data_IF_171619474987
#
_entry.id   IF_171619474987
#
_cell.length_a   1.000
_cell.length_b   1.000
_cell.length_c   1.000
_cell.angle_alpha   90.00
_cell.angle_beta   90.00
_cell.angle_gamma   90.00
#
_symmetry.space_group_name_H-M   'P 1'
#
loop_
_entity.id
_entity.type
_entity.pdbx_description
1 polymer ?
#
# COMPACT_ATOMS: atom_id res chain seq x y z
N UNK A 1 -15.53 -12.44 -19.63
CA UNK A 1 -14.06 -13.36 -20.39
C UNK A 1 -12.99 -14.63 -19.40
N UNK A 2 -13.30 -15.55 -19.74
CA UNK A 2 -12.35 -16.33 -18.81
C UNK A 2 -11.90 -16.79 -20.01
N UNK A 3 -10.54 -16.22 -20.12
CA UNK A 3 -8.98 -16.16 -20.63
C UNK A 3 -8.23 -17.32 -20.34
N UNK A 4 -8.20 -18.69 -20.10
CA UNK A 4 -7.59 -20.04 -20.26
C UNK A 4 -6.29 -19.89 -20.38
N UNK A 5 -5.59 -18.81 -19.47
CA UNK A 5 -3.64 -19.30 -19.10
C UNK A 5 -3.98 -19.00 -17.75
N UNK A 6 -3.43 -20.18 -17.01
CA UNK A 6 -2.93 -19.81 -15.71
C UNK A 6 -2.15 -19.64 -15.50
N UNK A 7 -1.81 -18.12 -15.12
CA UNK A 7 -0.89 -17.15 -14.62
C UNK A 7 0.00 -18.44 -13.88
N UNK A 8 1.67 -17.92 -14.45
CA UNK A 8 2.41 -18.82 -14.03
C UNK A 8 3.14 -18.25 -12.48
N UNK A 9 2.85 -16.89 -12.39
CA UNK A 9 2.81 -16.18 -11.10
C UNK A 9 1.59 -16.00 -9.94
N UNK A 10 1.93 -16.03 -9.19
CA UNK A 10 0.81 -15.39 -7.71
C UNK A 10 0.71 -14.12 -7.26
N UNK A 11 1.32 -13.23 -8.59
CA UNK A 11 1.50 -11.78 -8.50
C UNK A 11 0.51 -10.90 -8.61
N UNK A 12 -0.24 -10.15 -7.31
CA UNK A 12 -1.41 -8.97 -7.54
C UNK A 12 -0.66 -7.80 -8.44
N UNK A 13 -2.03 -7.32 -9.34
CA UNK A 13 -1.61 -6.04 -9.86
C UNK A 13 -2.83 -5.36 -9.48
N UNK A 14 -2.99 -3.95 -9.66
CA UNK A 14 -4.04 -3.27 -9.66
C UNK A 14 -5.41 -4.05 -9.87
N UNK A 15 -6.24 -4.00 -9.05
CA UNK A 15 -7.90 -4.10 -9.19
C UNK A 15 -8.28 -3.43 -10.67
N UNK A 16 -9.17 -3.84 -11.38
CA UNK A 16 -9.71 -2.96 -12.45
C UNK A 16 -11.24 -2.88 -12.37
N UNK A 17 -11.97 -2.16 -13.15
CA UNK A 17 -13.46 -2.01 -13.53
C UNK A 17 -13.81 -1.79 -12.31
N UNK A 18 -14.96 -1.73 -11.68
CA UNK A 18 -16.35 -1.08 -10.67
C UNK A 18 -15.54 -0.92 -9.49
N UNK A 19 -14.65 -2.08 -8.79
CA UNK A 19 -14.65 -2.22 -7.41
C UNK A 19 -13.19 -1.75 -7.42
N UNK A 20 -12.36 -1.30 -8.59
CA UNK A 20 -10.61 -0.93 -8.28
C UNK A 20 -10.72 -0.07 -7.46
N UNK A 21 -11.38 0.90 -6.71
CA UNK A 21 -10.85 1.70 -5.28
C UNK A 21 -11.59 1.21 -4.30
N UNK A 22 -12.07 -0.15 -3.96
CA UNK A 22 -12.79 0.03 -3.02
C UNK A 22 -12.50 -1.60 -2.06
N UNK A 23 -13.09 -1.76 -1.43
CA UNK A 23 -12.25 -3.10 -0.25
C UNK A 23 -13.54 -3.73 -0.42
N UNK A 24 -14.26 -4.09 -1.59
CA UNK A 24 -15.42 -5.23 -1.52
C UNK A 24 -14.35 -6.75 -1.53
N UNK A 25 -14.79 -7.52 -0.99
CA UNK A 25 -13.89 -8.68 -1.12
C UNK A 25 -13.67 -9.50 -1.86
N UNK A 26 -12.07 -10.92 -1.78
CA UNK A 26 -12.05 -11.13 -2.88
C UNK A 26 -13.01 -12.19 -3.78
N UNK A 27 -14.69 -12.58 -3.18
CA UNK A 27 -15.14 -13.00 -3.47
C UNK A 27 -16.12 -12.29 -4.68
N UNK A 28 -16.29 -11.03 -4.71
CA UNK A 28 -17.05 -10.14 -5.41
C UNK A 28 -16.02 -9.80 -6.25
N UNK A 29 -14.77 -9.62 -6.25
CA UNK A 29 -13.87 -8.86 -7.29
C UNK A 29 -12.64 -9.00 -6.71
N UNK A 30 -11.82 -10.26 -7.41
CA UNK A 30 -9.87 -10.45 -6.79
C UNK A 30 -9.36 -9.16 -7.39
N UNK A 31 -8.42 -9.21 -7.24
CA UNK A 31 -6.73 -8.39 -7.48
C UNK A 31 -6.97 -8.72 -9.08
N UNK A 32 -6.81 -8.02 -9.46
CA UNK A 32 -6.73 -8.13 -11.24
C UNK A 32 -4.97 -9.04 -10.74
N UNK A 33 -4.45 -9.69 -12.11
CA UNK A 33 -3.03 -9.82 -12.07
C UNK A 33 -2.55 -9.92 -13.98
N UNK A 34 -1.70 -8.84 -14.45
CA UNK A 34 -1.95 -8.53 -15.12
C UNK A 34 -0.54 -9.18 -16.19
N UNK A 35 -1.02 -9.23 -17.50
CA UNK A 35 0.01 -10.02 -18.63
C UNK A 35 1.16 -9.90 -18.68
N UNK A 36 0.99 -8.09 -18.49
CA UNK A 36 2.35 -7.15 -19.06
C UNK A 36 3.51 -7.72 -18.21
N UNK A 37 2.73 -8.14 -16.67
CA UNK A 37 4.10 -8.00 -15.95
C UNK A 37 5.35 -9.35 -16.02
N UNK A 38 5.33 -10.36 -16.41
CA UNK A 38 6.50 -11.09 -17.26
C UNK A 38 7.35 -10.24 -18.42
N UNK A 39 6.54 -9.56 -19.22
CA UNK A 39 7.46 -8.86 -20.16
C UNK A 39 7.93 -7.33 -19.77
N UNK A 40 6.85 -6.84 -18.71
CA UNK A 40 8.20 -5.73 -18.03
C UNK A 40 9.67 -6.59 -17.14
N UNK A 41 8.82 -7.28 -16.63
CA UNK A 41 10.37 -7.80 -15.61
C UNK A 41 11.08 -8.34 -16.66
N UNK A 42 11.41 -8.93 -17.71
CA UNK A 42 11.87 -9.26 -19.03
C UNK A 42 12.80 -8.08 -19.33
N UNK A 43 12.03 -7.03 -19.78
CA UNK A 43 12.45 -5.60 -20.62
C UNK A 43 13.40 -4.70 -19.84
N UNK A 44 13.06 -4.53 -18.43
CA UNK A 44 13.97 -4.40 -17.03
C UNK A 44 15.06 -5.34 -16.44
N UNK A 45 15.00 -6.49 -16.77
CA UNK A 45 15.76 -7.21 -16.38
C UNK A 45 15.79 -7.12 -14.61
N UNK A 46 14.38 -7.22 -14.26
CA UNK A 46 13.98 -7.44 -12.55
C UNK A 46 13.12 -8.45 -12.44
N UNK A 47 12.96 -8.80 -11.08
CA UNK A 47 12.05 -9.61 -10.74
C UNK A 47 10.54 -9.45 -11.25
N UNK A 48 9.63 -10.14 -11.88
CA UNK A 48 8.49 -10.45 -11.82
C UNK A 48 7.63 -9.78 -10.76
N UNK A 49 7.67 -10.55 -10.05
CA UNK A 49 7.00 -9.99 -8.68
C UNK A 49 8.18 -9.37 -7.22
N UNK A 50 7.60 -9.12 -6.03
CA UNK A 50 8.20 -9.09 -4.94
C UNK A 50 8.52 -10.46 -4.16
N UNK A 51 10.11 -10.44 -3.83
CA UNK A 51 9.99 -12.24 -3.33
C UNK A 51 9.79 -12.01 -1.53
N UNK A 52 9.42 -10.69 -1.36
CA UNK A 52 8.67 -10.59 -0.26
C UNK A 52 7.13 -11.01 -0.36
N UNK A 53 6.71 -12.08 0.38
CA UNK A 53 5.24 -12.30 0.50
C UNK A 53 4.30 -11.28 1.19
N UNK A 54 3.35 -10.69 1.35
CA UNK A 54 2.64 -9.77 2.64
C UNK A 54 2.22 -10.89 3.79
N UNK A 55 2.69 -10.09 4.48
CA UNK A 55 2.28 -10.52 6.39
C UNK A 55 1.26 -10.05 6.89
N UNK A 56 0.41 -10.70 6.90
CA UNK A 56 -0.71 -10.62 7.86
C UNK A 56 -0.49 -10.03 9.30
N UNK A 57 -1.68 -9.50 9.62
CA UNK A 57 -1.77 -9.29 11.19
C UNK A 57 -0.90 -10.35 11.74
N UNK A 58 -0.12 -9.89 12.98
CA UNK A 58 0.74 -10.72 14.04
C UNK A 58 1.06 -9.49 15.13
N UNK A 59 1.28 -10.51 16.32
CA UNK A 59 1.95 -9.34 17.14
C UNK A 59 3.39 -10.73 17.15
N UNK A 60 4.00 -11.17 16.70
CA UNK A 60 5.44 -11.72 16.08
C UNK A 60 6.54 -10.67 15.94
N UNK A 61 6.58 -9.99 16.60
CA UNK A 61 7.60 -8.96 16.35
C UNK A 61 8.72 -9.33 15.62
N UNK A 62 9.25 -10.60 16.22
CA UNK A 62 10.65 -11.49 15.57
C UNK A 62 10.64 -11.93 13.89
N UNK A 63 9.17 -12.56 13.81
CA UNK A 63 8.87 -12.36 12.05
C UNK A 63 8.63 -11.12 11.29
N UNK A 64 8.28 -10.07 12.10
CA UNK A 64 8.19 -9.18 11.27
C UNK A 64 9.24 -8.88 11.13
N UNK A 65 9.97 -8.23 11.90
CA UNK A 65 11.85 -7.93 11.68
C UNK A 65 12.54 -8.91 10.69
N UNK A 66 12.30 -9.91 10.55
CA UNK A 66 13.00 -10.95 9.67
C UNK A 66 12.23 -11.32 8.15
N UNK A 67 11.05 -10.58 8.04
CA UNK A 67 10.06 -10.00 7.13
C UNK A 67 11.33 -9.01 6.13
N UNK A 68 11.06 -7.83 7.12
CA UNK A 68 11.44 -6.37 6.75
C UNK A 68 13.25 -6.21 6.33
N UNK A 69 13.91 -6.94 6.76
CA UNK A 69 15.49 -7.63 6.80
C UNK A 69 16.03 -8.01 5.02
N UNK A 70 15.01 -8.89 4.60
CA UNK A 70 15.00 -9.51 3.72
C UNK A 70 14.43 -8.46 2.47
N UNK A 71 13.82 -7.57 2.50
CA UNK A 71 13.36 -6.34 1.91
C UNK A 71 14.47 -6.38 0.30
N UNK A 72 14.30 -6.65 -0.68
CA UNK A 72 15.07 -6.04 -1.65
C UNK A 72 14.57 -5.65 -2.91
N UNK A 73 14.94 -4.12 -3.28
CA UNK A 73 14.52 -3.39 -3.92
C UNK A 73 14.66 -4.05 -5.79
N UNK A 74 13.73 -4.09 -6.52
CA UNK A 74 13.70 -4.56 -8.01
C UNK A 74 12.63 -3.81 -8.53
N UNK A 75 13.01 -3.57 -9.51
CA UNK A 75 11.66 -2.95 -10.48
C UNK A 75 11.40 -2.23 -10.40
N UNK A 76 9.45 -1.40 -10.65
CA UNK A 76 9.12 0.09 -10.50
C UNK A 76 8.42 0.45 -8.97
N UNK A 77 8.31 1.88 -8.76
CA UNK A 77 7.35 1.94 -7.69
C UNK A 77 6.09 1.72 -7.91
N UNK A 78 5.30 1.09 -7.61
CA UNK A 78 3.65 0.38 -7.83
C UNK A 78 3.07 0.98 -6.63
N UNK A 79 3.02 1.97 -6.00
CA UNK A 79 3.10 2.41 -4.22
C UNK A 79 1.42 2.45 -4.19
N UNK A 80 0.87 2.90 -5.21
CA UNK A 80 -0.63 2.10 -5.19
C UNK A 80 -0.98 1.29 -5.10
N UNK A 81 -0.22 0.10 -5.56
CA UNK A 81 -0.72 -1.26 -5.41
C UNK A 81 -0.60 -1.48 -3.50
N UNK A 82 0.50 -1.20 -3.31
CA UNK A 82 0.87 -1.27 -1.66
C UNK A 82 0.15 -0.41 -1.10
N UNK A 83 -0.79 0.59 -1.50
CA UNK A 83 -1.94 1.09 -0.67
C UNK A 83 -2.79 0.50 -0.73
N UNK A 84 -3.42 -0.61 -1.87
CA UNK A 84 -4.29 -1.12 -2.16
C UNK A 84 -4.39 -2.46 -1.13
N UNK A 85 -3.25 -2.81 -0.92
CA UNK A 85 -3.34 -4.06 -0.60
C UNK A 85 -2.93 -4.05 1.29
N UNK A 86 -2.31 -3.00 1.35
CA UNK A 86 -2.60 -1.89 2.80
C UNK A 86 -4.33 -1.84 3.56
N UNK A 87 -4.87 -1.41 2.47
CA UNK A 87 -6.52 -1.23 2.65
C UNK A 87 -7.15 -3.00 3.04
N UNK A 88 -6.95 -3.74 2.20
CA UNK A 88 -7.21 -4.77 1.97
C UNK A 88 -6.64 -5.88 3.53
N UNK A 89 -5.97 -5.44 3.84
CA UNK A 89 -4.81 -6.13 5.14
C UNK A 89 -5.89 -5.53 6.74
N UNK A 90 -6.42 -4.52 6.04
CA UNK A 90 -7.30 -4.05 7.02
C UNK A 90 -8.81 -4.07 7.19
N UNK A 91 -8.69 -4.56 5.88
CA UNK A 91 -10.54 -4.94 5.74
C UNK A 91 -10.95 -5.92 6.15
N UNK A 92 -12.27 -6.01 6.77
CA UNK A 92 -12.85 -7.20 6.97
C UNK A 92 -12.98 -8.23 6.20
N UNK A 93 -13.82 -7.45 4.47
CA UNK A 93 -13.79 -8.15 4.00
C UNK A 93 -13.09 -9.43 3.10
N UNK A 94 -11.66 -8.57 3.67
CA UNK A 94 -10.94 -9.67 3.27
C UNK A 94 -10.03 -10.65 3.65
N UNK A 95 -10.99 -11.11 5.36
CA UNK A 95 -10.88 -11.72 6.29
C UNK A 95 -10.71 -13.31 6.03
N UNK A 96 -10.92 -13.42 4.80
CA UNK A 96 -11.35 -14.75 4.32
C UNK A 96 -10.14 -15.10 3.61
N UNK A 97 -9.16 -14.31 2.73
CA UNK A 97 -7.62 -14.72 2.59
C UNK A 97 -6.74 -14.64 3.56
N UNK A 98 -7.41 -14.71 5.17
CA UNK A 98 -6.27 -14.88 5.72
C UNK A 98 -6.50 -16.04 7.29
N UNK A 99 -5.90 -16.72 7.70
CA UNK A 99 -5.95 -17.69 9.11
C UNK A 99 -7.01 -16.79 10.17
N UNK A 100 -7.89 -17.24 10.73
CA UNK A 100 -8.88 -16.50 12.27
C UNK A 100 -7.86 -15.50 13.08
N UNK A 101 -6.55 -15.79 13.32
CA UNK A 101 -5.89 -14.81 13.97
C UNK A 101 -4.78 -14.19 13.11
N UNK A 102 -5.16 -13.68 11.91
CA UNK A 102 -4.44 -12.75 11.41
C UNK A 102 -5.26 -11.58 10.65
N UNK A 103 -6.51 -11.88 10.70
CA UNK A 103 -7.62 -10.79 10.86
C UNK A 103 -7.52 -10.07 11.27
N UNK A 104 -8.14 -9.10 10.57
CA UNK A 104 -8.38 -7.50 11.02
C UNK A 104 -9.76 -7.55 12.13
N UNK A 105 -9.38 -7.10 13.41
CA UNK A 105 -10.77 -7.25 14.56
C UNK A 105 -11.76 -6.22 13.59
N UNK A 106 -13.11 -6.50 13.83
CA UNK A 106 -14.54 -5.49 13.60
C UNK A 106 -14.07 -4.62 14.08
N UNK A 107 -14.89 -3.75 12.75
CA UNK A 107 -14.62 -2.03 13.25
C UNK A 107 -15.88 -2.00 14.61
N UNK A 108 -14.71 -1.38 15.86
CA UNK A 108 -15.71 -0.97 16.60
C UNK A 108 -15.25 0.74 16.97
N UNK A 109 -15.83 1.72 16.73
CA UNK A 109 -14.64 3.06 17.10
C UNK A 109 -14.55 3.16 18.48
N UNK A 110 -14.89 2.26 19.39
CA UNK A 110 -14.60 2.22 20.95
C UNK A 110 -13.68 1.54 21.42
N UNK A 111 -13.55 0.63 20.62
CA UNK A 111 -12.60 -0.87 20.88
C UNK A 111 -11.06 -1.09 20.15
N UNK A 112 -11.33 -0.44 18.74
CA UNK A 112 -10.30 -1.19 17.49
C UNK A 112 -10.39 0.15 16.66
N UNK A 113 -8.75 0.69 16.93
CA UNK A 113 -8.54 1.67 15.92
C UNK A 113 -7.89 0.70 14.50
N UNK A 114 -7.74 1.28 13.58
CA UNK A 114 -7.46 0.71 12.32
C UNK A 114 -6.38 1.62 11.79
N UNK A 115 -5.06 1.31 11.57
CA UNK A 115 -4.29 2.39 11.42
C UNK A 115 -3.26 2.06 10.02
N UNK A 116 -3.29 2.82 8.91
CA UNK A 116 -2.15 2.77 8.37
C UNK A 116 -0.90 3.46 8.23
N UNK A 117 0.33 2.77 8.58
CA UNK A 117 1.27 3.67 8.19
C UNK A 117 2.12 3.39 6.76
N UNK A 118 2.08 4.09 5.86
CA UNK A 118 2.30 4.27 4.16
C UNK A 118 4.13 4.50 4.35
N UNK A 119 5.41 4.11 3.93
CA UNK A 119 6.42 4.59 3.71
C UNK A 119 7.18 4.62 2.53
N UNK A 120 7.86 5.67 1.81
CA UNK A 120 8.43 5.45 0.61
C UNK A 120 9.03 6.99 -0.07
N UNK A 121 9.56 6.68 -0.96
CA UNK A 121 10.22 7.69 -1.82
C UNK A 121 9.43 8.85 -2.92
N UNK A 122 8.04 8.10 -2.94
CA UNK A 122 6.99 8.57 -3.46
C UNK A 122 6.98 8.51 -4.70
N UNK A 123 8.15 8.40 -5.60
CA UNK A 123 8.01 8.27 -6.64
C UNK A 123 7.58 7.41 -7.74
N UNK A 124 6.30 7.10 -7.24
CA UNK A 124 5.36 6.77 -8.20
C UNK A 124 5.62 6.36 -9.78
N UNK A 125 5.47 5.12 -10.25
CA UNK A 125 5.87 5.07 -11.89
C UNK A 125 6.16 4.05 -12.51
N UNK A 126 5.09 2.56 -11.96
CA UNK A 126 4.31 1.75 -12.41
C UNK A 126 3.04 1.26 -12.30
N UNK A 127 2.54 1.22 -13.57
CA UNK A 127 0.98 1.02 -13.24
C UNK A 127 0.71 0.37 -14.23
N UNK A 128 -0.10 -0.74 -14.61
CA UNK A 128 -0.88 -1.77 -15.20
C UNK A 128 -2.44 -1.40 -15.52
N UNK A 129 -2.79 -0.07 -15.08
CA UNK A 129 -4.03 0.33 -15.89
C UNK A 129 -3.87 0.55 -17.11
N UNK A 130 -5.07 -0.02 -17.47
CA UNK A 130 -5.27 0.31 -19.11
C UNK A 130 -4.15 0.33 -20.08
N UNK A 131 -3.16 -0.34 -19.30
CA UNK A 131 -1.99 -0.14 -20.63
C UNK A 131 -1.58 -1.72 -21.50
N UNK A 132 -1.63 -1.56 -22.75
CA UNK A 132 -1.47 -2.61 -23.65
C UNK A 132 -0.34 -3.22 -24.22
N UNK A 133 0.78 -2.45 -23.47
CA UNK A 133 2.06 -2.54 -24.03
C UNK A 133 2.92 -2.07 -22.99
N UNK A 134 4.05 -2.51 -22.91
CA UNK A 134 5.37 -2.52 -21.58
C UNK A 134 5.43 -0.92 -21.36
N UNK A 135 5.78 -0.32 -22.75
CA UNK A 135 5.89 0.92 -22.67
C UNK A 135 4.70 1.86 -21.92
N UNK A 136 3.66 1.47 -21.69
CA UNK A 136 3.23 2.06 -21.32
C UNK A 136 2.84 1.78 -19.62
N UNK A 137 3.40 0.90 -19.04
CA UNK A 137 3.16 0.83 -17.78
C UNK A 137 4.67 1.89 -16.69
N UNK A 138 5.62 2.16 -17.37
CA UNK A 138 6.85 2.43 -16.54
C UNK A 138 7.17 3.87 -16.39
N UNK A 139 7.87 4.41 -15.86
CA UNK A 139 7.99 5.88 -15.85
C UNK A 139 7.12 6.77 -16.02
N UNK A 140 7.46 7.57 -17.04
CA UNK A 140 6.30 8.92 -17.26
C UNK A 140 4.75 8.29 -17.43
N UNK A 141 4.97 6.87 -18.06
CA UNK A 141 3.32 6.80 -18.27
C UNK A 141 2.69 6.46 -17.18
N UNK A 142 3.70 5.54 -16.24
CA UNK A 142 2.85 5.20 -14.89
C UNK A 142 2.86 6.07 -13.97
N UNK A 143 3.45 6.90 -14.13
CA UNK A 143 3.21 8.38 -12.92
C UNK A 143 2.37 8.93 -12.59
N UNK A 144 1.31 8.91 -13.60
CA UNK A 144 0.13 10.08 -13.24
C UNK A 144 -0.90 9.10 -12.74
N UNK A 145 -1.48 7.89 -13.06
CA UNK A 145 -2.28 6.54 -12.89
C UNK A 145 -2.14 5.97 -11.54
N UNK A 146 -0.64 6.04 -11.03
CA UNK A 146 -0.23 5.16 -9.77
C UNK A 146 -0.86 6.70 -8.79
N UNK A 147 -0.10 7.47 -8.94
CA UNK A 147 -0.44 9.04 -7.79
C UNK A 147 -1.98 9.13 -7.65
N UNK A 148 -2.74 8.85 -8.83
CA UNK A 148 -4.34 9.32 -8.90
C UNK A 148 -4.69 8.05 -8.10
N UNK A 149 -4.53 6.98 -8.58
CA UNK A 149 -4.86 5.66 -7.87
C UNK A 149 -4.73 5.74 -6.56
N UNK A 150 -3.52 6.07 -5.94
CA UNK A 150 -3.33 6.49 -4.31
C UNK A 150 -3.56 7.06 -3.73
N UNK A 151 -4.15 8.69 -4.05
CA UNK A 151 -5.07 9.36 -3.30
C UNK A 151 -6.44 9.19 -3.47
N UNK A 152 -6.91 8.29 -4.83
CA UNK A 152 -8.41 7.44 -4.65
C UNK A 152 -8.70 6.83 -3.02
N UNK A 153 -7.50 5.74 -3.22
CA UNK A 153 -7.37 4.74 -1.98
C UNK A 153 -7.24 4.87 -1.14
N UNK A 154 -6.20 5.96 -0.47
CA UNK A 154 -6.47 6.74 0.64
C UNK A 154 -7.56 7.36 1.00
N UNK A 155 -8.30 8.04 0.32
CA UNK A 155 -9.55 8.45 0.15
C UNK A 155 -10.62 7.92 0.92
N UNK A 156 -10.80 6.70 -0.02
CA UNK A 156 -11.75 5.53 0.41
C UNK A 156 -11.30 4.82 1.48
N UNK A 157 -9.85 5.07 2.26
CA UNK A 157 -9.48 4.14 3.36
C UNK A 157 -9.90 4.92 4.30
N UNK A 158 -9.60 6.83 4.82
CA UNK A 158 -10.26 7.63 5.24
C UNK A 158 -12.02 7.67 5.68
N UNK A 159 -12.50 7.58 4.58
CA UNK A 159 -13.87 7.33 4.88
C UNK A 159 -14.48 6.02 5.25
N UNK A 160 -13.51 5.04 5.35
CA UNK A 160 -13.83 4.34 6.29
C UNK A 160 -13.17 4.00 7.67
N UNK A 161 -12.81 5.48 8.20
CA UNK A 161 -12.36 5.45 9.54
C UNK A 161 -10.68 4.80 9.55
N UNK A 162 -10.17 4.40 8.74
CA UNK A 162 -8.58 4.32 8.71
C UNK A 162 -7.71 5.65 8.92
N UNK A 163 -7.01 5.17 10.22
CA UNK A 163 -6.08 6.69 10.35
C UNK A 163 -4.74 6.24 9.56
N UNK A 164 -4.20 7.10 8.41
CA UNK A 164 -3.67 6.86 7.78
C UNK A 164 -2.31 7.83 7.93
N UNK A 165 -0.86 7.54 8.61
CA UNK A 165 0.36 8.22 8.61
C UNK A 165 0.93 8.34 7.49
N UNK A 166 1.65 8.72 6.91
CA UNK A 166 2.81 8.72 5.76
C UNK A 166 4.15 9.18 6.16
N UNK A 167 5.00 8.54 5.28
CA UNK A 167 6.46 9.01 5.83
C UNK A 167 7.20 9.13 4.77
N UNK A 168 7.52 10.17 3.83
CA UNK A 168 7.84 10.46 2.79
C UNK A 168 9.91 10.02 2.86
N UNK A 169 10.71 9.50 2.44
CA UNK A 169 11.59 9.27 2.85
C UNK A 169 12.72 9.64 1.33
N UNK A 170 13.65 10.53 1.45
CA UNK A 170 14.36 11.04 0.86
C UNK A 170 13.41 11.59 -0.48
N UNK A 171 12.61 12.29 -0.24
CA UNK A 171 11.36 12.97 -1.44
C UNK A 171 12.48 14.04 -2.31
N UNK A 172 12.82 13.63 -3.72
CA UNK A 172 13.29 14.71 -4.50
C UNK A 172 12.38 15.17 -5.85
N UNK A 173 10.96 14.62 -5.43
CA UNK A 173 10.06 14.98 -6.58
C UNK A 173 8.51 15.94 -5.42
N UNK A 174 8.42 17.02 -5.87
CA UNK A 174 7.26 17.77 -5.26
C UNK A 174 6.11 16.46 -5.69
N UNK A 175 5.74 16.21 -6.82
CA UNK A 175 4.38 15.50 -6.82
C UNK A 175 4.28 14.07 -5.72
N UNK A 176 5.66 13.93 -5.80
CA UNK A 176 5.71 12.68 -4.58
C UNK A 176 5.17 12.87 -2.87
N UNK A 177 5.81 14.36 -2.80
CA UNK A 177 5.16 15.09 -1.44
C UNK A 177 3.82 15.56 -1.31
N UNK A 178 2.96 15.93 -2.26
CA UNK A 178 1.95 16.21 -3.17
C UNK A 178 0.68 15.25 -2.46
N UNK A 179 1.19 13.90 -3.21
CA UNK A 179 0.69 12.35 -2.85
C UNK A 179 0.57 12.04 -1.65
N UNK A 180 1.82 12.28 -0.73
CA UNK A 180 1.78 11.42 0.48
C UNK A 180 0.78 12.33 1.54
N UNK A 181 1.27 13.32 1.26
CA UNK A 181 0.58 14.72 2.43
C UNK A 181 -1.14 14.43 1.98
N UNK A 182 -1.51 13.92 0.76
CA UNK A 182 -2.60 14.34 0.43
C UNK A 182 -3.83 12.63 1.06
N UNK A 183 -2.84 11.64 0.91
CA UNK A 183 -2.90 10.57 1.18
C UNK A 183 -3.02 10.16 2.64
N UNK A 184 -1.85 11.24 3.73
CA UNK A 184 -2.47 11.37 5.02
C UNK A 184 -3.72 11.38 6.09
N UNK A 185 -4.11 10.88 7.38
CA UNK A 185 -5.47 11.74 7.35
C UNK A 185 -4.79 13.14 7.78
N UNK A 186 -5.86 14.12 7.95
CA UNK A 186 -5.84 15.37 8.43
C UNK A 186 -5.12 15.70 9.81
N UNK A 187 -4.24 16.35 10.01
CA UNK A 187 -3.84 17.01 11.13
C UNK A 187 -4.57 17.41 12.03
N UNK A 188 -4.00 17.21 13.51
CA UNK A 188 -5.05 17.83 14.48
C UNK A 188 -4.38 18.71 15.25
N UNK A 189 -5.00 19.55 16.77
CA UNK A 189 -3.76 19.78 17.04
C UNK A 189 -2.95 19.48 17.76
N UNK A 190 -2.30 18.25 17.76
CA UNK A 190 -2.02 17.35 18.60
C UNK A 190 -1.20 16.38 18.08
N UNK A 191 -1.53 15.54 16.88
CA UNK A 191 -1.14 14.93 16.39
C UNK A 191 -0.67 15.15 14.48
N UNK A 192 0.17 14.97 13.97
CA UNK A 192 0.51 15.18 12.65
C UNK A 192 0.88 13.62 11.99
N UNK A 193 0.30 13.57 11.17
CA UNK A 193 0.11 11.93 10.11
C UNK A 193 0.76 12.31 9.11
N UNK A 194 1.63 12.89 8.41
CA UNK A 194 2.51 13.54 7.57
C UNK A 194 3.48 13.75 7.89
N UNK A 195 5.26 12.96 7.57
CA UNK A 195 6.10 12.58 7.96
C UNK A 195 7.08 13.23 6.92
N UNK A 196 8.30 13.82 6.60
CA UNK A 196 9.46 14.27 5.81
C UNK A 196 10.53 13.37 6.49
N UNK A 197 11.55 12.20 6.21
CA UNK A 197 12.70 12.18 6.47
C UNK A 197 13.51 12.13 5.59
N UNK A 198 15.14 12.88 5.78
CA UNK A 198 16.24 12.65 4.54
C UNK A 198 17.05 11.49 4.89
N UNK A 199 17.19 10.89 5.96
CA UNK A 199 17.99 10.17 6.60
C UNK A 199 17.36 9.31 7.67
N UNK A 200 18.16 7.80 8.05
CA UNK A 200 18.05 7.18 9.13
C UNK A 200 17.32 7.55 10.30
N UNK A 201 18.09 8.38 10.27
CA UNK A 201 17.52 9.19 12.28
C UNK A 201 16.40 9.91 11.77
N UNK A 202 16.18 10.91 11.03
CA UNK A 202 14.86 11.06 11.01
C UNK A 202 13.69 9.84 10.84
N UNK A 203 14.14 9.17 10.01
CA UNK A 203 13.31 8.20 9.69
C UNK A 203 12.54 7.24 10.98
N UNK A 204 13.52 6.85 11.87
CA UNK A 204 13.63 7.08 13.15
C UNK A 204 12.91 7.60 13.93
N UNK A 205 12.86 8.75 13.92
CA UNK A 205 12.39 9.87 15.06
C UNK A 205 10.23 9.92 14.50
N UNK A 206 10.13 9.76 13.30
CA UNK A 206 9.15 9.65 12.61
C UNK A 206 8.04 8.41 12.92
N UNK A 207 9.09 7.39 13.27
CA UNK A 207 7.97 6.18 13.71
C UNK A 207 7.99 6.66 15.04
N UNK A 208 8.88 6.79 16.03
CA UNK A 208 9.20 6.86 17.59
C UNK A 208 7.46 8.02 17.65
N UNK A 209 7.26 9.02 16.87
CA UNK A 209 6.33 10.21 17.22
C UNK A 209 5.21 9.66 16.65
N UNK A 210 5.17 8.64 15.62
CA UNK A 210 3.51 7.87 14.69
C UNK A 210 3.49 6.90 15.95
N UNK A 211 4.40 6.30 16.78
CA UNK A 211 3.69 5.05 17.88
C UNK A 211 3.26 5.64 18.85
N UNK A 212 4.12 7.25 19.43
CA UNK A 212 3.20 8.04 20.68
C UNK A 212 1.95 8.10 20.43
N UNK A 213 1.44 9.14 18.81
CA UNK A 213 0.04 9.59 18.63
C UNK A 213 -0.58 7.97 18.83
N UNK A 214 0.05 7.28 18.01
CA UNK A 214 -1.01 5.76 17.90
C UNK A 214 -1.52 5.55 19.66
N UNK A 215 -0.73 5.26 20.50
CA UNK A 215 -0.81 5.39 21.95
C UNK A 215 -1.91 6.30 22.56
N UNK A 216 -1.51 7.42 22.06
CA UNK A 216 -2.69 8.39 22.47
C UNK A 216 -3.86 8.34 21.99
N UNK A 217 -4.06 8.14 20.64
CA UNK A 217 -5.30 7.92 19.85
C UNK A 217 -5.82 6.36 20.74
N UNK A 218 -5.45 5.34 20.78
CA UNK A 218 -5.73 4.73 21.52
C UNK A 218 -6.56 4.78 23.44
N UNK A 219 -5.92 5.96 23.36
CA UNK A 219 -6.53 6.23 25.02
C UNK A 219 -7.61 7.16 25.28
N UNK A 220 -7.92 8.10 23.67
CA UNK A 220 -8.62 9.18 23.56
C UNK A 220 -10.02 8.66 22.67
N UNK A 221 -9.92 7.89 22.52
CA UNK A 221 -11.04 6.95 21.61
C UNK A 221 -11.77 6.03 22.46
#
# INVERSE_FOLDING_TARGET
YVSGLTRPDNCATERKGTYQYSDAGPDVSMVNRDYLLSSFAWQTGTAACPAAALKPLTADATALKNVIKNFVASGGTAGHIGVQWTWYMLSENWGSMMNASQRPAKADPKKVAKIAILMTDGEFNLSYFDASTVGEVYNDAGKEPTRTAAKTLCTAMRDKGIEIFTIGFDLNEENAQATLQNCASPDTAKIKHFYQAANGTELNQAFQDIARNIESLALTK
#
